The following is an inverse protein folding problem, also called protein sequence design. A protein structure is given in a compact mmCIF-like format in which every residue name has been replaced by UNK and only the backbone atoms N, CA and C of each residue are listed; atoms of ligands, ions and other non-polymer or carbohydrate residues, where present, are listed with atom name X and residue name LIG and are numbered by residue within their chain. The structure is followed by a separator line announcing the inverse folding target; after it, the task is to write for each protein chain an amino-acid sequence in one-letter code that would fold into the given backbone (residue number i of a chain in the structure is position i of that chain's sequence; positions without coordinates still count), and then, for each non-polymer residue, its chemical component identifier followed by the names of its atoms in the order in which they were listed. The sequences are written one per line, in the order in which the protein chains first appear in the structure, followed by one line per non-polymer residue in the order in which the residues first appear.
data_IF_549966243404
#
_entry.id   IF_549966243404
#
_cell.length_a   1.000
_cell.length_b   1.000
_cell.length_c   1.000
_cell.angle_alpha   90.00
_cell.angle_beta   90.00
_cell.angle_gamma   90.00
#
_symmetry.space_group_name_H-M   'P 1'
#
loop_
_entity.id
_entity.type
_entity.pdbx_description
1 polymer ?
#
# COMPACT_ATOMS: atom_id res chain seq x y z
N UNK A 1 2.45 -19.30 -19.71
CA UNK A 1 2.63 -18.24 -19.45
C UNK A 1 1.65 -17.29 -19.78
N UNK A 2 1.06 -17.05 -20.75
CA UNK A 2 -0.16 -15.74 -21.41
C UNK A 2 -1.55 -16.24 -20.00
N UNK A 3 -1.64 -17.36 -20.25
CA UNK A 3 -3.08 -17.87 -19.12
C UNK A 3 -3.05 -17.48 -17.71
N UNK A 4 -1.75 -17.41 -16.97
CA UNK A 4 -1.61 -16.56 -15.90
C UNK A 4 -1.59 -15.64 -15.61
N UNK A 5 -0.82 -14.24 -16.68
CA UNK A 5 -0.66 -13.21 -17.16
C UNK A 5 -2.16 -12.76 -17.01
N UNK A 6 -2.91 -13.14 -17.74
CA UNK A 6 -4.69 -12.77 -18.19
C UNK A 6 -5.06 -13.06 -16.72
N UNK A 7 -4.92 -13.78 -15.92
CA UNK A 7 -5.96 -14.15 -14.43
C UNK A 7 -5.69 -13.34 -13.50
N UNK A 8 -4.08 -12.93 -13.49
CA UNK A 8 -3.39 -11.77 -12.73
C UNK A 8 -3.93 -10.61 -13.15
N UNK A 9 -4.46 -10.21 -14.36
CA UNK A 9 -4.68 -8.80 -14.38
C UNK A 9 -6.04 -8.25 -14.49
N UNK A 10 -6.93 -9.76 -14.72
CA UNK A 10 -8.65 -9.47 -14.09
C UNK A 10 -8.72 -9.63 -13.12
N UNK A 11 -7.75 -10.22 -11.91
CA UNK A 11 -8.10 -10.24 -10.52
C UNK A 11 -7.54 -9.21 -9.90
N UNK A 12 -6.28 -8.36 -10.49
CA UNK A 12 -5.72 -7.22 -10.12
C UNK A 12 -6.24 -5.84 -10.48
N UNK A 13 -7.58 -6.03 -11.73
CA UNK A 13 -7.65 -4.87 -11.98
C UNK A 13 -9.18 -4.83 -11.48
N UNK A 14 -9.86 -5.50 -11.30
CA UNK A 14 -11.18 -5.76 -10.26
C UNK A 14 -10.64 -5.43 -8.92
N UNK A 15 -9.93 -5.52 -8.61
CA UNK A 15 -9.35 -5.40 -6.69
C UNK A 15 -9.24 -4.05 -7.25
N UNK A 16 -8.08 -3.18 -7.95
CA UNK A 16 -8.07 -1.77 -7.80
C UNK A 16 -9.09 -0.83 -7.91
N UNK A 17 -10.01 -1.63 -8.75
CA UNK A 17 -11.22 -0.87 -8.76
C UNK A 17 -11.98 -0.83 -7.81
N UNK A 18 -11.94 -1.49 -7.18
CA UNK A 18 -12.87 -1.73 -5.68
C UNK A 18 -12.27 -1.36 -4.44
N UNK A 19 -10.89 -1.34 -4.56
CA UNK A 19 -10.05 -0.45 -3.41
C UNK A 19 -10.59 1.14 -3.64
N UNK A 20 -10.42 1.69 -5.26
CA UNK A 20 -10.73 2.99 -5.69
C UNK A 20 -11.61 3.42 -5.20
N UNK A 21 -12.96 2.68 -5.78
CA UNK A 21 -14.57 2.88 -4.76
C UNK A 21 -14.13 3.39 -3.67
N UNK A 22 -14.25 2.31 -2.90
CA UNK A 22 -13.88 1.90 -1.23
C UNK A 22 -13.32 3.37 -0.67
N UNK A 23 -12.14 3.88 -1.33
CA UNK A 23 -11.18 4.72 -1.22
C UNK A 23 -11.66 6.54 -1.42
N UNK A 24 -12.57 6.20 -2.74
CA UNK A 24 -13.42 7.82 -2.68
C UNK A 24 -14.97 7.56 -1.72
N UNK A 25 -15.36 6.89 -1.65
CA UNK A 25 -16.53 6.57 -0.44
C UNK A 25 -15.79 7.39 0.79
N UNK A 26 -14.38 6.88 1.04
CA UNK A 26 -13.73 6.92 2.78
C UNK A 26 -13.74 8.35 2.70
N UNK A 27 -12.92 8.92 1.49
CA UNK A 27 -12.53 10.12 1.32
C UNK A 27 -13.46 10.85 1.62
N UNK A 28 -14.89 10.88 1.63
CA UNK A 28 -16.01 11.78 1.95
C UNK A 28 -16.25 11.84 3.47
N UNK A 29 -15.58 10.54 4.30
CA UNK A 29 -15.66 11.20 5.69
C UNK A 29 -14.78 11.03 6.05
N UNK A 30 -13.47 11.51 5.83
CA UNK A 30 -12.02 11.37 5.99
C UNK A 30 -12.17 12.97 7.00
N UNK A 31 -11.29 12.94 7.86
CA UNK A 31 -11.36 13.64 9.18
C UNK A 31 -9.70 13.51 9.48
N UNK A 32 -9.02 14.83 9.20
CA UNK A 32 -7.70 14.86 10.05
C UNK A 32 -8.23 15.43 11.69
N UNK A 33 -8.80 14.47 12.47
CA UNK A 33 -8.81 14.18 13.83
C UNK A 33 -7.54 14.24 14.70
N UNK A 34 -7.10 15.45 15.47
CA UNK A 34 -6.13 15.10 16.35
C UNK A 34 -6.94 14.70 17.53
N UNK A 35 -6.13 13.61 18.14
CA UNK A 35 -6.55 12.52 18.93
C UNK A 35 -7.26 13.48 19.98
N UNK A 36 -8.78 13.43 20.21
CA UNK A 36 -9.42 14.39 21.43
C UNK A 36 -9.63 13.06 22.44
N UNK A 37 -9.42 12.58 23.10
CA UNK A 37 -9.96 12.43 24.55
C UNK A 37 -10.91 11.03 24.41
N UNK A 38 -10.35 10.05 23.37
CA UNK A 38 -10.58 8.77 23.89
C UNK A 38 -9.62 7.48 23.46
N UNK A 39 -9.57 6.96 24.30
CA UNK A 39 -8.86 5.72 24.79
C UNK A 39 -7.23 5.32 23.94
N UNK A 40 -6.53 5.56 24.32
CA UNK A 40 -5.21 5.21 23.82
C UNK A 40 -4.72 3.70 23.27
N UNK A 41 -5.46 3.59 22.16
CA UNK A 41 -4.48 2.23 21.36
C UNK A 41 -3.14 2.95 21.29
N UNK A 42 -2.36 2.17 21.70
CA UNK A 42 -0.43 2.42 21.74
C UNK A 42 -0.61 1.65 19.98
N UNK A 43 -0.14 2.87 19.96
CA UNK A 43 0.20 3.25 17.99
C UNK A 43 0.99 2.29 17.80
N UNK A 44 1.94 1.87 18.36
CA UNK A 44 2.73 0.65 17.85
C UNK A 44 2.38 -0.86 17.79
N UNK A 45 0.90 -0.91 18.56
CA UNK A 45 0.77 -1.89 18.70
C UNK A 45 -0.77 -1.99 17.17
N UNK A 46 -1.16 -1.09 17.44
CA UNK A 46 -2.11 -0.78 16.46
C UNK A 46 -1.28 -0.80 14.80
N UNK A 47 -0.81 -0.45 15.20
CA UNK A 47 0.23 -0.70 13.29
C UNK A 47 0.76 -1.85 13.44
N UNK A 48 1.40 -2.55 13.83
CA UNK A 48 1.45 -4.47 14.09
C UNK A 48 0.68 -4.99 13.90
N UNK A 49 -0.38 -4.57 14.97
CA UNK A 49 -1.38 -5.33 14.34
C UNK A 49 -2.24 -5.20 12.76
N UNK A 50 -2.62 -4.02 13.16
CA UNK A 50 -3.00 -3.70 11.07
C UNK A 50 -1.96 -4.40 10.03
N UNK A 51 -0.42 -4.12 10.45
CA UNK A 51 0.65 -5.17 9.43
C UNK A 51 0.57 -6.49 9.33
N UNK A 52 -0.07 -7.21 10.41
CA UNK A 52 -0.23 -8.34 10.45
C UNK A 52 -1.08 -8.89 10.39
N UNK A 53 -2.31 -8.29 10.38
CA UNK A 53 -3.38 -8.35 9.63
C UNK A 53 -4.22 -8.55 8.57
N UNK A 54 -3.01 -7.89 7.84
CA UNK A 54 -3.37 -7.31 6.49
C UNK A 54 -2.49 -9.05 5.20
N UNK A 55 -3.55 -9.18 4.74
CA UNK A 55 -3.13 -10.40 3.64
C UNK A 55 -2.09 -10.12 2.74
N UNK A 56 -2.18 -8.67 2.48
CA UNK A 56 -0.79 -8.04 1.40
C UNK A 56 0.54 -7.95 1.69
N UNK A 57 0.69 -8.46 3.10
CA UNK A 57 2.14 -8.52 3.67
C UNK A 57 2.40 -9.60 3.84
N UNK A 58 1.49 -11.09 4.22
CA UNK A 58 1.99 -12.12 3.90
C UNK A 58 1.67 -12.92 2.09
N UNK A 59 1.52 -12.18 1.51
CA UNK A 59 1.23 -12.17 0.01
C UNK A 59 2.63 -12.40 -0.35
N UNK A 60 3.26 -11.00 -0.01
CA UNK A 60 4.41 -10.31 -0.83
C UNK A 60 5.73 -11.18 0.01
N UNK A 61 5.89 -11.40 1.44
CA UNK A 61 6.50 -12.13 1.83
C UNK A 61 6.73 -13.26 1.31
N UNK A 62 5.68 -13.88 1.57
CA UNK A 62 5.28 -15.46 0.98
C UNK A 62 5.64 -15.95 -0.56
N UNK A 63 6.07 -14.31 -1.20
CA UNK A 63 6.14 -14.62 -2.79
C UNK A 63 7.32 -14.12 -3.02
N UNK A 64 7.56 -12.68 -3.25
CA UNK A 64 8.85 -11.59 -4.08
C UNK A 64 9.77 -11.59 -2.70
N UNK A 65 9.75 -11.43 -1.60
CA UNK A 65 10.35 -11.63 -0.61
C UNK A 65 10.86 -13.10 -0.21
N UNK A 66 10.13 -14.03 -0.08
CA UNK A 66 10.87 -15.39 -0.08
C UNK A 66 12.13 -15.58 -1.26
N UNK A 67 11.75 -15.37 -2.77
CA UNK A 67 12.89 -15.22 -3.49
C UNK A 67 14.21 -14.52 -3.41
N UNK A 68 13.73 -13.06 -2.66
CA UNK A 68 14.37 -11.97 -2.53
C UNK A 68 15.62 -12.39 -1.10
N UNK A 69 15.10 -12.88 -0.11
CA UNK A 69 15.75 -13.86 0.81
C UNK A 69 17.04 -14.90 0.75
N UNK A 70 16.21 -15.56 -0.24
CA UNK A 70 16.72 -17.21 -0.51
C UNK A 70 17.48 -16.58 -1.57
N UNK A 71 17.90 -15.91 -2.54
CA UNK A 71 18.67 -15.30 -3.41
C UNK A 71 19.97 -14.83 -2.30
N UNK A 72 19.60 -14.04 -1.48
CA UNK A 72 20.42 -13.30 -0.38
C UNK A 72 21.38 -14.41 0.24
N UNK A 73 20.68 -15.56 0.68
CA UNK A 73 21.47 -16.52 1.21
C UNK A 73 22.33 -17.30 0.46
N UNK A 74 21.83 -17.84 -0.44
CA UNK A 74 22.63 -18.32 -1.45
C UNK A 74 23.68 -17.52 -1.77
N UNK A 75 23.67 -16.29 -1.73
CA UNK A 75 24.94 -15.13 -1.55
C UNK A 75 26.33 -15.17 -0.23
N UNK A 76 24.98 -15.67 0.81
CA UNK A 76 25.81 -15.67 1.80
C UNK A 76 24.91 -14.73 2.96
N UNK A 77 24.79 -15.31 4.28
CA UNK A 77 23.93 -15.14 5.19
C UNK A 77 24.21 -13.14 5.84
N UNK A 78 25.21 -13.04 5.09
CA UNK A 78 25.34 -11.17 5.64
C UNK A 78 24.73 -10.84 4.29
N UNK A 79 24.47 -11.02 3.33
CA UNK A 79 23.92 -10.02 2.25
C UNK A 79 22.61 -10.57 2.71
N UNK A 80 22.28 -11.51 2.70
CA UNK A 80 20.86 -11.45 3.06
C UNK A 80 20.68 -10.76 4.63
N UNK A 81 21.22 -10.63 5.76
CA UNK A 81 20.79 -9.52 7.01
C UNK A 81 21.09 -8.16 6.25
N UNK A 82 21.97 -7.99 5.62
CA UNK A 82 22.21 -6.55 4.70
C UNK A 82 20.76 -5.91 3.76
N UNK A 83 20.08 -7.67 3.13
CA UNK A 83 18.84 -6.95 1.97
C UNK A 83 17.85 -6.60 3.10
N UNK A 84 17.90 -7.51 4.85
CA UNK A 84 16.49 -7.30 5.87
C UNK A 84 16.31 -5.63 5.99
N UNK A 85 17.80 -5.65 6.50
CA UNK A 85 17.87 -3.95 7.47
C UNK A 85 17.50 -3.14 6.14
N UNK A 86 18.69 -3.20 5.47
CA UNK A 86 18.33 -2.63 3.85
C UNK A 86 16.72 -2.27 3.80
N UNK A 87 15.71 -3.50 3.68
CA UNK A 87 14.50 -3.12 3.42
C UNK A 87 13.54 -2.49 4.32
N UNK A 88 13.81 -2.71 5.86
CA UNK A 88 13.39 -2.45 6.81
C UNK A 88 13.72 -1.24 7.01
N UNK A 89 14.96 -0.86 6.77
CA UNK A 89 15.15 0.57 7.58
C UNK A 89 14.75 1.33 6.14
N UNK A 90 14.37 1.39 4.96
CA UNK A 90 13.63 1.81 3.40
C UNK A 90 12.43 2.24 4.28
N UNK A 91 11.66 1.05 4.56
CA UNK A 91 9.81 1.23 5.05
C UNK A 91 9.98 1.91 5.93
N UNK A 92 10.71 1.79 6.84
CA UNK A 92 10.81 2.92 8.47
C UNK A 92 11.07 4.31 7.97
N UNK A 93 11.94 4.72 6.87
CA UNK A 93 12.53 5.83 6.48
C UNK A 93 11.04 6.53 5.73
N UNK A 94 10.92 6.05 4.92
CA UNK A 94 9.63 6.03 3.77
C UNK A 94 8.37 6.45 5.41
N UNK A 95 8.33 5.77 5.80
CA UNK A 95 6.77 6.24 6.55
C UNK A 95 7.03 7.56 7.71
N UNK A 96 8.32 7.71 7.92
CA UNK A 96 8.58 8.72 8.69
C UNK A 96 8.76 9.69 7.88
N UNK A 97 9.28 10.00 6.72
CA UNK A 97 9.42 10.85 5.58
C UNK A 97 7.72 10.92 5.62
N UNK A 98 7.13 10.17 5.41
CA UNK A 98 5.16 10.65 4.81
C UNK A 98 4.69 11.19 6.05
N UNK A 99 4.70 10.36 7.51
CA UNK A 99 4.51 10.65 8.19
C UNK A 99 4.50 12.48 8.46
N UNK A 100 5.70 12.44 8.81
CA UNK A 100 6.53 14.06 8.99
C UNK A 100 6.17 15.38 7.89
N UNK A 101 6.13 14.82 6.98
CA UNK A 101 6.03 15.69 6.05
C UNK A 101 4.32 15.93 5.90
N UNK A 102 3.33 14.44 6.41
CA UNK A 102 1.44 15.15 6.50
C UNK A 102 1.50 15.89 8.27
N UNK A 103 2.35 15.69 8.90
CA UNK A 103 2.79 16.65 10.54
C UNK A 103 3.12 17.63 10.34
N UNK A 104 3.68 17.96 9.66
CA UNK A 104 4.47 19.44 9.17
C UNK A 104 3.75 20.05 8.47
N UNK A 105 2.80 19.75 7.18
CA UNK A 105 2.22 20.08 6.15
C UNK A 105 0.97 20.30 6.31
N UNK A 106 -0.05 19.97 7.70
CA UNK A 106 -1.37 20.29 8.48
C UNK A 106 -1.69 21.70 8.18
N UNK A 107 -0.90 22.31 7.85
CA UNK A 107 -1.59 23.85 7.26
C UNK A 107 -2.19 23.91 5.83
N UNK A 108 -1.21 23.02 4.94
CA UNK A 108 -1.41 23.14 3.64
C UNK A 108 -2.72 21.80 3.24
N UNK A 109 -2.57 20.68 3.98
CA UNK A 109 -3.71 19.40 4.18
C UNK A 109 -5.01 19.79 5.11
N UNK A 110 -5.56 21.01 4.20
CA UNK A 110 -6.59 21.06 5.21
C UNK A 110 -7.33 19.59 5.03
N UNK A 111 -8.42 19.19 6.12
CA UNK A 111 -9.55 17.99 5.74
C UNK A 111 -10.04 18.58 4.40
N UNK A 112 -10.46 19.48 4.07
CA UNK A 112 -11.07 19.12 2.36
C UNK A 112 -9.77 18.94 1.36
N UNK A 113 -8.63 19.68 1.61
CA UNK A 113 -7.70 19.37 0.56
C UNK A 113 -7.37 17.40 0.65
N UNK A 114 -6.81 16.92 1.68
CA UNK A 114 -6.89 15.55 2.26
C UNK A 114 -8.04 14.89 1.95
N UNK A 115 -9.24 14.96 1.76
CA UNK A 115 -10.54 14.69 0.58
C UNK A 115 -10.31 14.64 -0.23
N UNK A 116 -9.63 15.60 -1.56
CA UNK A 116 -9.72 15.64 -2.43
C UNK A 116 -8.35 14.61 -2.89
N UNK A 117 -7.21 14.68 -2.06
CA UNK A 117 -6.25 13.61 -2.92
C UNK A 117 -6.63 12.73 -2.50
N UNK A 118 -7.50 12.10 -1.39
CA UNK A 118 -8.17 10.46 -1.31
C UNK A 118 -8.79 10.28 -2.30
N UNK A 119 -9.33 11.02 -3.16
CA UNK A 119 -10.42 10.84 -4.35
C UNK A 119 -9.40 11.11 -5.28
N UNK A 120 -8.41 11.87 -5.80
CA UNK A 120 -7.82 11.40 -6.91
C UNK A 120 -6.79 10.32 -6.54
N UNK A 121 -6.39 9.70 -5.46
CA UNK A 121 -5.97 8.49 -5.28
C UNK A 121 -7.30 7.74 -5.90
N UNK A 122 -7.87 7.40 -5.62
CA UNK A 122 -9.28 6.83 -5.74
C UNK A 122 -9.44 6.20 -7.43
N UNK A 123 -9.84 7.66 -7.81
CA UNK A 123 -9.05 7.89 -9.68
C UNK A 123 -8.73 6.94 -10.36
N UNK A 124 -7.19 7.30 -9.55
CA UNK A 124 -5.88 6.81 -9.94
C UNK A 124 -6.23 5.24 -9.74
N UNK A 125 -6.69 4.97 -8.85
CA UNK A 125 -6.68 3.29 -8.73
C UNK A 125 -7.81 2.68 -9.78
N UNK A 126 -9.06 3.47 -9.83
CA UNK A 126 -10.38 3.13 -10.77
C UNK A 126 -9.21 3.04 -12.01
N UNK A 127 -8.67 3.96 -12.60
CA UNK A 127 -8.46 4.07 -14.03
C UNK A 127 -6.92 3.18 -14.49
N UNK A 128 -6.27 2.62 -13.02
CA UNK A 128 -5.17 1.86 -13.29
C UNK A 128 -6.17 0.06 -13.32
N UNK A 129 -7.13 0.21 -12.89
CA UNK A 129 -8.10 -1.52 -12.53
C UNK A 129 -8.76 -1.34 -13.74
N UNK A 130 -9.11 -0.27 -14.79
CA UNK A 130 -9.54 -0.11 -15.83
C UNK A 130 -8.91 -0.76 -17.35
N UNK A 131 -7.46 -0.40 -16.85
CA UNK A 131 -6.76 -0.37 -17.82
C UNK A 131 -6.14 -2.00 -17.35
N UNK A 132 -6.08 -2.40 -16.26
CA UNK A 132 -5.41 -3.75 -16.07
C UNK A 132 -6.30 -4.82 -16.93
N UNK A 133 -8.05 -4.62 -16.46
CA UNK A 133 -8.88 -5.64 -17.03
C UNK A 133 -8.91 -5.45 -18.91
N UNK A 134 -8.72 -4.12 -19.15
CA UNK A 134 -8.56 -3.86 -20.86
C UNK A 134 -7.45 -4.72 -21.10
N UNK A 135 -6.27 -4.76 -21.12
CA UNK A 135 -5.28 -5.87 -20.92
C UNK A 135 -5.49 -7.11 -20.66
N UNK A 136 -5.73 -7.33 -19.89
CA UNK A 136 -6.70 -9.14 -19.70
C UNK A 136 -7.37 -9.53 -20.42
N UNK A 137 -8.49 -8.39 -21.28
CA UNK A 137 -9.16 -8.71 -22.10
C UNK A 137 -8.91 -8.75 -23.38
N UNK A 138 -7.45 -8.30 -23.97
CA UNK A 138 -6.92 -7.89 -25.05
C UNK A 138 -7.17 -6.99 -25.83
N UNK A 139 -7.88 -6.24 -24.69
CA UNK A 139 -8.99 -4.70 -25.90
C UNK A 139 -7.36 -3.55 -25.93
N UNK A 140 -6.63 -3.47 -24.76
CA UNK A 140 -4.99 -2.87 -24.43
C UNK A 140 -4.31 -3.52 -24.70
N UNK A 141 -3.12 -3.11 -25.10
CA UNK A 141 -1.93 -3.82 -25.55
C UNK A 141 -0.64 -3.36 -24.58
#
# INVERSE_FOLDING_TARGET
MQQYSRSIALMGGLALIAFGILTMRDSKRATMASAGDGSYTNPYLAGFLTSAANPYFWIWWLSIGSVLIVSGLEAGLIVAAIFMIGHWSADFGWYLLVSSSLERGRGLLSPENYRRILGLCGIFLILFGIYYLGSGIGVVG
#
